data_IF_605623215294
#
_entry.id   IF_605623215294
#
_cell.length_a   1.000
_cell.length_b   1.000
_cell.length_c   1.000
_cell.angle_alpha   90.00
_cell.angle_beta   90.00
_cell.angle_gamma   90.00
#
_symmetry.space_group_name_H-M   'P 1'
#
loop_
_entity.id
_entity.type
_entity.pdbx_description
1 polymer ?
#
# COMPACT_ATOMS: atom_id res chain seq x y z
N UNK A 1 -3.28 -0.20 -19.57
CA UNK A 1 -2.81 0.82 -19.00
C UNK A 1 -3.52 0.41 -17.02
N UNK A 2 -2.50 -0.78 -16.89
CA UNK A 2 -2.94 -1.23 -15.44
C UNK A 2 -2.20 -0.81 -14.17
N UNK A 3 -0.74 0.49 -14.53
CA UNK A 3 -0.10 0.99 -13.53
C UNK A 3 -0.65 1.05 -12.34
N UNK A 4 -1.79 1.54 -11.84
CA UNK A 4 -2.90 2.29 -11.21
C UNK A 4 -3.60 1.01 -9.78
N UNK A 5 -2.94 -0.11 -9.88
CA UNK A 5 -4.08 -1.21 -9.05
C UNK A 5 -3.39 -1.37 -7.88
N UNK A 6 -2.23 -1.05 -7.99
CA UNK A 6 -1.54 -0.56 -6.29
C UNK A 6 -2.55 0.49 -5.50
N UNK A 7 -2.49 1.72 -6.51
CA UNK A 7 -2.74 2.88 -6.27
C UNK A 7 -4.72 2.70 -5.63
N UNK A 8 -4.87 2.43 -6.22
CA UNK A 8 -6.40 2.13 -5.95
C UNK A 8 -6.40 1.23 -4.49
N UNK A 9 -5.50 0.06 -4.50
CA UNK A 9 -5.89 -0.51 -2.91
C UNK A 9 -5.15 0.32 -2.12
N UNK A 10 -4.19 0.55 -2.13
CA UNK A 10 -3.45 1.61 -0.94
C UNK A 10 -4.78 3.05 -0.78
N UNK A 11 -5.60 3.47 -1.82
CA UNK A 11 -6.55 4.56 -1.39
C UNK A 11 -7.87 3.88 -0.85
N UNK A 12 -8.26 2.82 -1.23
CA UNK A 12 -8.90 2.10 -0.69
C UNK A 12 -8.80 1.73 1.19
N UNK A 13 -7.77 1.20 1.52
CA UNK A 13 -7.13 0.71 2.65
C UNK A 13 -7.27 2.08 3.46
N UNK A 14 -6.88 3.22 2.83
CA UNK A 14 -6.59 4.61 3.87
C UNK A 14 -8.24 4.70 3.99
N UNK A 15 -9.16 4.82 3.01
CA UNK A 15 -10.38 5.38 3.36
C UNK A 15 -11.58 4.68 4.30
N UNK A 16 -10.83 2.90 4.83
CA UNK A 16 -11.47 2.02 5.21
C UNK A 16 -11.52 2.27 6.50
N UNK A 17 -13.41 2.20 7.02
CA UNK A 17 -13.48 2.64 8.32
C UNK A 17 -13.64 1.46 8.99
N UNK A 18 -14.31 0.15 8.49
CA UNK A 18 -14.37 -1.03 9.34
C UNK A 18 -13.14 -1.81 9.63
N UNK A 19 -12.94 -1.18 11.25
CA UNK A 19 -12.05 -2.62 11.82
C UNK A 19 -11.23 -4.10 11.18
N UNK A 20 -12.67 -4.67 10.99
CA UNK A 20 -12.61 -6.00 10.45
C UNK A 20 -12.58 -6.16 9.25
N UNK A 21 -12.33 -4.68 7.90
CA UNK A 21 -12.04 -5.23 6.82
C UNK A 21 -10.82 -4.71 6.63
N UNK A 22 -10.24 -4.11 7.77
CA UNK A 22 -9.40 -2.50 7.39
C UNK A 22 -7.95 -3.85 7.45
N UNK A 23 -8.20 -4.47 7.64
CA UNK A 23 -6.65 -5.32 8.00
C UNK A 23 -6.04 -6.32 6.84
N UNK A 24 -7.82 -6.72 5.75
CA UNK A 24 -7.62 -7.40 4.86
C UNK A 24 -7.16 -6.25 3.47
N UNK A 25 -7.78 -5.04 3.62
CA UNK A 25 -7.41 -3.86 2.82
C UNK A 25 -5.81 -3.94 3.00
N UNK A 26 -5.59 -3.56 4.32
CA UNK A 26 -4.13 -3.50 4.28
C UNK A 26 -3.18 -4.27 3.34
N UNK A 27 -3.56 -5.37 3.88
CA UNK A 27 -3.02 -7.11 3.52
C UNK A 27 -2.76 -6.57 1.43
N UNK A 28 -4.29 -6.41 1.39
CA UNK A 28 -4.04 -6.27 -0.21
C UNK A 28 -3.45 -5.14 -0.60
N UNK A 29 -3.34 -4.03 -0.17
CA UNK A 29 -2.59 -2.86 -0.96
C UNK A 29 -0.60 -2.97 -0.74
N UNK A 30 -0.68 -4.01 0.65
CA UNK A 30 0.84 -4.14 1.00
C UNK A 30 1.38 -5.12 -0.35
N UNK A 31 0.23 -6.66 -0.21
CA UNK A 31 0.83 -7.23 -1.66
C UNK A 31 1.39 -6.75 -2.79
N UNK A 32 0.46 -5.63 -3.31
CA UNK A 32 0.30 -4.93 -4.59
C UNK A 32 1.37 -4.08 -4.59
N UNK A 33 1.86 -3.29 -3.84
CA UNK A 33 3.12 -2.40 -3.94
C UNK A 33 4.15 -3.22 -3.66
N UNK A 34 4.07 -4.45 -2.77
CA UNK A 34 5.27 -5.07 -3.24
C UNK A 34 6.08 -5.59 -4.17
N UNK A 35 4.42 -6.43 -4.79
CA UNK A 35 4.63 -6.69 -6.36
C UNK A 35 5.13 -5.65 -7.16
N UNK A 36 4.70 -4.42 -6.82
CA UNK A 36 5.49 -3.28 -7.78
C UNK A 36 6.64 -3.17 -7.52
N UNK A 37 7.22 -3.10 -6.68
CA UNK A 37 8.22 -2.30 -5.91
C UNK A 37 9.46 -3.77 -6.40
N UNK A 38 9.13 -5.04 -6.74
CA UNK A 38 9.58 -6.31 -7.25
C UNK A 38 10.35 -5.77 -8.70
N UNK A 39 9.02 -5.14 -9.88
CA UNK A 39 8.64 -5.42 -11.08
C UNK A 39 9.70 -3.58 -11.48
N UNK A 40 9.50 -2.78 -10.22
CA UNK A 40 10.02 -1.82 -10.32
C UNK A 40 11.77 -1.64 -10.14
N UNK A 41 12.17 -2.33 -9.71
CA UNK A 41 13.39 -3.03 -9.61
C UNK A 41 14.23 -3.12 -10.32
N UNK A 42 13.94 -3.85 -11.65
CA UNK A 42 14.27 -3.54 -12.97
C UNK A 42 13.98 -2.46 -13.54
N UNK A 43 13.58 -1.69 -13.23
CA UNK A 43 13.19 -0.26 -13.47
C UNK A 43 14.09 0.54 -13.13
N UNK A 44 14.63 2.03 -13.83
CA UNK A 44 15.12 2.80 -13.09
C UNK A 44 14.25 4.23 -12.59
N UNK A 45 13.10 3.65 -12.59
CA UNK A 45 12.07 4.56 -11.57
C UNK A 45 12.15 4.85 -10.49
N UNK A 46 13.72 5.65 -10.08
CA UNK A 46 13.39 5.67 -8.63
C UNK A 46 12.41 6.32 -7.88
N UNK A 47 11.88 7.34 -8.59
CA UNK A 47 10.51 8.20 -8.01
C UNK A 47 9.71 7.49 -8.07
N UNK A 48 9.08 6.18 -8.48
CA UNK A 48 7.94 5.12 -8.17
C UNK A 48 8.32 4.75 -7.02
N UNK A 49 9.30 4.16 -7.19
CA UNK A 49 10.09 3.57 -6.12
C UNK A 49 9.44 4.23 -4.27
N UNK A 50 10.14 5.50 -4.62
CA UNK A 50 10.20 6.25 -3.58
C UNK A 50 8.41 6.37 -3.27
N UNK A 51 7.64 6.26 -4.31
CA UNK A 51 6.00 6.64 -4.08
C UNK A 51 5.61 5.19 -3.15
N UNK A 52 6.35 3.80 -3.79
CA UNK A 52 5.27 2.73 -3.46
C UNK A 52 6.08 2.56 -1.80
N UNK A 53 7.82 2.47 -1.20
CA UNK A 53 8.30 2.58 -0.38
C UNK A 53 7.66 3.87 0.88
N UNK A 54 6.59 4.81 0.52
CA UNK A 54 6.23 5.95 1.43
C UNK A 54 4.65 5.13 1.49
N UNK A 55 4.30 4.77 1.00
CA UNK A 55 2.97 4.24 0.52
C UNK A 55 2.82 2.52 1.69
N UNK A 56 3.70 1.99 2.08
CA UNK A 56 3.82 1.22 2.71
C UNK A 56 4.03 1.38 4.04
N UNK A 57 4.87 2.60 4.11
CA UNK A 57 5.15 2.69 5.67
C UNK A 57 4.11 3.70 6.34
N UNK A 58 2.61 4.42 5.26
CA UNK A 58 1.53 4.62 5.97
C UNK A 58 0.63 3.08 6.34
N UNK A 59 0.72 2.82 5.71
CA UNK A 59 -0.15 1.68 5.58
C UNK A 59 0.07 1.04 7.24
N UNK A 60 1.40 0.87 6.92
CA UNK A 60 2.19 0.20 8.81
C UNK A 60 1.51 1.52 10.02
N UNK A 61 1.72 2.79 9.35
CA UNK A 61 1.65 2.85 10.54
C UNK A 61 -0.31 3.56 11.10
N UNK A 62 -0.90 2.87 9.95
CA UNK A 62 -2.45 3.21 10.03
C UNK A 62 -2.92 1.95 10.59
N UNK A 63 -1.67 0.57 10.15
CA UNK A 63 -2.09 -0.44 11.08
C UNK A 63 -1.69 -0.80 12.97
N UNK A 64 -0.65 -0.07 12.82
CA UNK A 64 -0.11 0.54 14.67
C UNK A 64 -1.24 1.27 15.25
N UNK A 65 -1.53 2.30 14.88
CA UNK A 65 -2.29 3.38 15.29
C UNK A 65 -3.59 2.82 15.60
N UNK A 66 -4.63 2.08 14.76
CA UNK A 66 -5.58 1.03 14.99
C UNK A 66 -5.14 -0.69 15.91
N UNK A 67 -4.48 -0.53 16.27
CA UNK A 67 -3.43 -1.90 17.34
C UNK A 67 -3.75 -1.19 18.50
N UNK A 68 -3.75 0.29 18.67
CA UNK A 68 -3.40 1.09 19.98
C UNK A 68 -4.59 2.02 20.18
N UNK A 69 -5.36 1.63 19.94
CA UNK A 69 -6.85 2.32 19.86
C UNK A 69 -8.17 1.66 20.39
#
# INVERSE_FOLDING_TARGET
MVDQYWQVLYRAAMTESDPAKLNSRIEAARRAIRSRLEEADDSRDSRERQQLNNALYALETLLARKRSA
#
